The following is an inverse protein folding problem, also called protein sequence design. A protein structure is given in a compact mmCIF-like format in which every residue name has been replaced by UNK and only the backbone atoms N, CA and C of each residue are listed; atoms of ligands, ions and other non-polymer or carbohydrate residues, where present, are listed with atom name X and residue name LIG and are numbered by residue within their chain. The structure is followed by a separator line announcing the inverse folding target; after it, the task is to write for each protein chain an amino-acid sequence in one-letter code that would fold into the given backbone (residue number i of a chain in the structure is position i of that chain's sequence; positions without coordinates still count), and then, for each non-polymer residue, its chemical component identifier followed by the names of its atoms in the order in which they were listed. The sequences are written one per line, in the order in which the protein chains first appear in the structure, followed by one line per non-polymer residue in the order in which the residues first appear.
data_IF_178518367378
#
_entry.id   IF_178518367378
#
_cell.length_a   1.000
_cell.length_b   1.000
_cell.length_c   1.000
_cell.angle_alpha   90.00
_cell.angle_beta   90.00
_cell.angle_gamma   90.00
#
_symmetry.space_group_name_H-M   'P 1'
#
loop_
_entity.id
_entity.type
_entity.pdbx_description
1 polymer ?
#
# COMPACT_ATOMS: atom_id res chain seq x y z
N UNK A 1 -17.54 7.95 27.74
CA UNK A 1 -17.47 7.04 26.65
C UNK A 1 -17.19 7.64 25.18
N UNK A 2 -17.59 8.42 25.18
CA UNK A 2 -17.36 9.60 23.39
C UNK A 2 -16.27 9.86 22.81
N UNK A 3 -15.22 9.67 22.77
CA UNK A 3 -14.33 10.24 22.81
C UNK A 3 -13.29 8.61 22.30
N UNK A 4 -13.29 8.02 22.79
CA UNK A 4 -12.85 6.19 22.22
C UNK A 4 -13.61 6.37 20.82
N UNK A 5 -15.11 6.46 20.30
CA UNK A 5 -15.97 5.87 19.96
C UNK A 5 -15.04 7.10 18.51
N UNK A 6 -15.13 8.53 18.43
CA UNK A 6 -14.69 9.06 17.73
C UNK A 6 -13.27 8.83 17.24
N UNK A 7 -12.35 8.56 17.95
CA UNK A 7 -11.31 7.81 17.58
C UNK A 7 -11.12 6.82 16.35
N UNK A 8 -12.16 5.74 16.61
CA UNK A 8 -12.17 4.32 15.73
C UNK A 8 -12.40 4.96 14.89
N UNK A 9 -13.62 5.62 14.81
CA UNK A 9 -13.63 6.44 12.98
C UNK A 9 -12.99 6.96 12.24
N UNK A 10 -12.07 7.87 13.12
CA UNK A 10 -11.00 8.72 12.51
C UNK A 10 -9.86 7.29 11.83
N UNK A 11 -9.54 6.74 12.49
CA UNK A 11 -8.80 5.74 11.92
C UNK A 11 -9.47 4.57 11.19
N UNK A 12 -10.46 4.35 10.89
CA UNK A 12 -11.61 3.45 10.02
C UNK A 12 -11.42 3.93 8.65
N UNK A 13 -11.94 5.53 8.84
CA UNK A 13 -11.71 6.70 7.63
C UNK A 13 -10.38 6.22 7.06
N UNK A 14 -8.89 6.73 7.59
CA UNK A 14 -7.63 6.62 7.08
C UNK A 14 -7.63 5.07 6.68
N UNK A 15 -7.63 4.26 7.40
CA UNK A 15 -7.73 2.87 6.80
C UNK A 15 -8.26 2.59 5.08
N UNK A 16 -9.52 3.12 4.96
CA UNK A 16 -10.16 2.85 3.74
C UNK A 16 -9.58 4.06 2.91
N UNK A 17 -9.71 5.25 3.00
CA UNK A 17 -8.40 6.02 2.39
C UNK A 17 -7.04 5.73 1.83
N UNK A 18 -6.34 4.63 2.43
CA UNK A 18 -5.43 4.38 2.19
C UNK A 18 -5.76 3.03 1.36
N UNK A 19 -6.45 2.32 2.08
CA UNK A 19 -6.54 1.16 0.77
C UNK A 19 -6.87 1.46 -0.53
N UNK A 20 -7.73 2.34 -0.48
CA UNK A 20 -8.24 2.92 -2.04
C UNK A 20 -7.07 3.69 -2.60
N UNK A 21 -6.09 4.33 -2.07
CA UNK A 21 -5.47 4.39 -3.33
C UNK A 21 -4.13 3.49 -3.55
N UNK A 22 -3.82 2.10 -2.59
CA UNK A 22 -2.97 1.19 -2.37
C UNK A 22 -3.79 0.40 -3.95
N UNK A 23 -5.15 0.28 -3.82
CA UNK A 23 -5.81 -0.04 -4.85
C UNK A 23 -5.81 0.86 -6.57
N UNK A 24 -5.85 2.22 -6.00
CA UNK A 24 -5.29 2.44 -7.25
C UNK A 24 -4.06 2.83 -8.22
N UNK A 25 -2.98 2.75 -7.31
CA UNK A 25 -1.56 2.26 -7.25
C UNK A 25 -1.45 1.14 -8.09
N UNK A 26 -1.97 0.13 -7.22
CA UNK A 26 -1.96 -1.11 -7.71
C UNK A 26 -3.02 -1.19 -9.37
N UNK A 27 -3.57 -1.20 -9.31
CA UNK A 27 -4.58 -1.43 -10.92
C UNK A 27 -3.39 -0.77 -11.69
N UNK A 28 -2.80 0.37 -11.62
CA UNK A 28 -2.14 1.33 -12.52
C UNK A 28 -0.80 0.35 -13.30
N UNK A 29 0.14 0.40 -11.86
CA UNK A 29 0.98 -0.55 -11.59
C UNK A 29 0.99 -1.79 -12.67
N UNK A 30 -0.77 -2.54 -12.52
CA UNK A 30 -1.03 -3.74 -13.38
C UNK A 30 -1.03 -3.34 -14.58
N UNK A 31 -1.55 -2.24 -15.70
CA UNK A 31 -1.99 -1.96 -16.52
C UNK A 31 -0.85 -1.38 -17.10
N UNK A 32 0.28 -0.65 -16.71
CA UNK A 32 1.28 -0.24 -17.21
C UNK A 32 2.22 -1.57 -17.37
N UNK A 33 2.26 -2.78 -16.76
CA UNK A 33 3.27 -3.99 -16.24
C UNK A 33 2.70 -4.56 -17.84
N UNK A 34 1.41 -4.77 -18.44
CA UNK A 34 0.60 -5.46 -19.11
C UNK A 34 0.77 -4.30 -20.48
N UNK A 35 1.06 -3.25 -20.42
CA UNK A 35 0.89 -2.84 -21.90
C UNK A 35 2.67 -2.37 -22.10
N UNK A 36 3.93 -3.32 -21.21
CA UNK A 36 4.92 -3.41 -21.70
C UNK A 36 5.97 -2.15 -21.42
N UNK A 37 5.43 -1.09 -20.52
CA UNK A 37 5.76 -0.27 -20.11
C UNK A 37 7.44 -0.39 -19.49
N UNK A 38 7.20 -1.45 -18.74
CA UNK A 38 8.45 -1.90 -17.95
C UNK A 38 9.71 -2.73 -18.59
N UNK A 39 8.61 -3.03 -19.70
CA UNK A 39 9.47 -4.11 -20.78
C UNK A 39 10.70 -3.87 -21.49
N UNK A 40 11.62 -4.06 -22.16
CA UNK A 40 12.89 -3.63 -22.87
C UNK A 40 12.64 -2.13 -23.44
N UNK A 41 13.75 -1.34 -23.47
CA UNK A 41 13.92 -0.44 -24.04
C UNK A 41 13.27 0.13 -25.20
N UNK A 42 13.24 -1.11 -26.15
CA UNK A 42 12.41 -0.99 -27.31
C UNK A 42 10.85 -0.97 -27.40
N UNK A 43 10.76 -1.90 -26.24
CA UNK A 43 8.83 -1.85 -26.23
C UNK A 43 8.28 -0.81 -25.35
N UNK A 44 9.30 -0.73 -24.45
CA UNK A 44 8.77 0.61 -23.92
C UNK A 44 8.60 1.69 -24.48
N UNK A 45 9.32 2.41 -25.34
CA UNK A 45 9.48 3.30 -26.38
C UNK A 45 8.15 3.33 -27.03
N UNK A 46 8.06 1.83 -27.95
CA UNK A 46 6.60 2.13 -28.36
C UNK A 46 5.32 2.11 -27.76
N UNK A 47 5.47 1.42 -26.62
CA UNK A 47 4.60 1.49 -25.54
C UNK A 47 4.34 2.99 -25.25
N UNK A 48 5.20 3.99 -24.89
CA UNK A 48 5.18 5.46 -24.16
C UNK A 48 4.48 6.03 -25.79
N UNK A 49 5.40 5.88 -26.90
CA UNK A 49 4.68 6.72 -28.21
C UNK A 49 2.68 6.39 -28.43
N UNK A 50 2.27 4.77 -28.32
CA UNK A 50 1.41 4.32 -28.31
C UNK A 50 0.43 5.44 -27.32
N UNK A 51 0.77 5.30 -26.03
CA UNK A 51 -0.13 6.04 -24.83
C UNK A 51 0.36 7.40 -25.16
N UNK A 52 0.93 8.30 -25.47
CA UNK A 52 1.36 9.87 -25.84
C UNK A 52 0.64 9.89 -26.67
N UNK A 53 0.36 9.40 -27.90
CA UNK A 53 -0.79 9.58 -29.01
C UNK A 53 -1.95 9.27 -28.73
N UNK A 54 -2.38 8.62 -27.53
CA UNK A 54 -3.70 8.64 -26.90
C UNK A 54 -4.69 9.72 -26.14
N UNK A 55 -2.96 10.29 -25.13
CA UNK A 55 -3.30 10.97 -23.74
C UNK A 55 -3.48 12.69 -24.94
N UNK A 56 -2.84 12.68 -26.40
CA UNK A 56 -2.93 14.20 -26.58
C UNK A 56 -4.09 14.25 -27.40
N UNK A 57 -4.68 12.85 -27.92
CA UNK A 57 -6.17 13.05 -28.28
C UNK A 57 -7.35 13.38 -27.63
N UNK A 58 -7.21 12.76 -26.26
CA UNK A 58 -8.40 12.70 -25.65
C UNK A 58 -7.89 13.49 -23.79
N UNK A 59 -6.74 14.34 -24.39
CA UNK A 59 -6.58 15.53 -22.89
C UNK A 59 -7.82 15.51 -21.91
N UNK A 60 -8.02 14.65 -21.10
CA UNK A 60 -9.03 15.39 -19.66
C UNK A 60 -9.30 16.73 -18.97
N UNK A 61 -10.53 16.94 -19.09
CA UNK A 61 -10.78 18.17 -18.27
C UNK A 61 -9.73 18.91 -16.92
N UNK A 62 -9.80 17.30 -16.41
CA UNK A 62 -8.72 17.51 -14.90
C UNK A 62 -7.18 17.42 -15.06
N UNK A 63 -6.78 17.16 -16.63
CA UNK A 63 -4.99 17.81 -17.04
C UNK A 63 -4.46 18.79 -16.48
N UNK A 64 -5.70 20.07 -15.90
CA UNK A 64 -5.25 20.95 -15.82
C UNK A 64 -5.03 21.19 -13.97
N UNK A 65 -5.32 20.19 -13.18
CA UNK A 65 -5.29 19.77 -11.96
C UNK A 65 -4.09 19.26 -11.53
N UNK A 66 -3.31 18.68 -12.59
CA UNK A 66 -1.81 18.11 -12.00
C UNK A 66 -0.78 19.14 -12.17
N UNK A 67 0.01 19.04 -10.70
CA UNK A 67 0.68 19.56 -10.87
C UNK A 67 1.64 19.16 -11.74
N UNK A 68 2.57 20.80 -12.16
CA UNK A 68 3.44 20.73 -13.07
C UNK A 68 4.60 20.03 -13.21
N UNK A 69 5.25 19.57 -13.96
CA UNK A 69 6.21 18.92 -14.00
C UNK A 69 7.40 19.29 -12.80
N UNK A 70 7.44 20.92 -12.89
CA UNK A 70 8.80 21.26 -11.90
C UNK A 70 8.33 21.02 -10.43
N UNK A 71 6.99 21.36 -9.82
CA UNK A 71 6.60 21.34 -8.88
C UNK A 71 6.23 19.75 -8.50
N UNK A 72 6.15 19.10 -9.67
CA UNK A 72 6.57 17.36 -9.24
C UNK A 72 8.25 17.13 -8.76
N UNK A 73 8.92 18.05 -10.00
CA UNK A 73 10.94 17.44 -9.10
C UNK A 73 11.24 18.28 -8.17
N UNK A 74 10.28 19.23 -7.72
CA UNK A 74 10.56 19.41 -6.65
C UNK A 74 10.31 18.96 -5.04
N UNK A 75 9.23 18.43 -5.45
CA UNK A 75 8.14 17.26 -4.43
C UNK A 75 8.99 16.18 -4.42
N UNK A 76 9.96 15.65 -5.66
CA UNK A 76 10.34 14.59 -5.56
C UNK A 76 11.44 14.58 -4.61
N UNK A 77 12.58 15.77 -5.00
CA UNK A 77 13.71 15.98 -4.54
C UNK A 77 13.54 16.35 -3.26
N UNK A 78 12.56 16.86 -2.47
CA UNK A 78 12.19 17.27 -1.11
C UNK A 78 11.86 16.25 -0.22
N UNK A 79 10.90 15.29 -1.22
CA UNK A 79 10.58 13.94 -0.22
C UNK A 79 11.33 12.94 -0.75
N UNK A 80 12.29 12.24 -1.17
CA UNK A 80 12.95 11.28 -1.54
C UNK A 80 13.47 10.91 -0.25
N UNK A 81 14.25 11.28 0.64
CA UNK A 81 15.37 10.73 1.33
C UNK A 81 14.36 10.59 2.55
N UNK A 82 13.26 11.51 2.81
CA UNK A 82 11.98 11.14 4.14
C UNK A 82 11.38 10.01 3.36
N UNK A 83 11.07 9.60 1.89
CA UNK A 83 10.00 8.49 1.75
C UNK A 83 11.13 7.59 1.70
N UNK A 84 12.51 6.95 1.26
CA UNK A 84 13.19 6.12 1.85
C UNK A 84 13.72 5.39 3.03
N UNK A 85 13.80 6.51 4.06
CA UNK A 85 13.64 6.07 5.76
C UNK A 85 12.54 5.56 5.96
N UNK A 86 11.39 6.42 5.22
CA UNK A 86 9.72 6.01 5.88
C UNK A 86 9.56 4.14 5.10
N UNK A 87 9.87 3.81 4.30
CA UNK A 87 9.89 2.62 3.68
C UNK A 87 10.85 1.65 4.43
N UNK A 88 12.27 1.84 4.27
CA UNK A 88 13.21 1.17 5.31
C UNK A 88 12.61 1.13 6.49
N UNK A 89 12.33 2.14 7.35
CA UNK A 89 11.96 1.80 8.72
C UNK A 89 10.61 0.99 9.29
N UNK A 90 9.44 1.33 7.99
CA UNK A 90 8.65 0.29 8.49
C UNK A 90 8.73 -1.41 7.85
N UNK A 91 9.60 -1.44 6.95
CA UNK A 91 10.20 -3.15 6.60
C UNK A 91 11.09 -3.48 7.88
N UNK A 92 11.60 -2.72 8.34
CA UNK A 92 12.90 -3.37 9.70
C UNK A 92 12.07 -3.64 10.74
N UNK A 93 11.00 -2.80 11.09
CA UNK A 93 9.85 -2.86 12.06
C UNK A 93 8.84 -4.20 12.09
N UNK A 94 9.04 -5.00 10.66
CA UNK A 94 7.53 -6.06 10.13
C UNK A 94 8.21 -6.85 10.92
N UNK A 95 9.83 -7.66 11.24
CA UNK A 95 9.76 -8.82 11.64
C UNK A 95 9.39 -9.18 12.90
N UNK A 96 9.78 -7.78 13.72
CA UNK A 96 9.07 -7.78 14.88
C UNK A 96 7.30 -7.78 15.24
N UNK A 97 6.84 -7.16 14.27
CA UNK A 97 5.29 -7.17 13.72
C UNK A 97 4.68 -8.61 13.90
N UNK A 98 5.45 -9.27 13.17
CA UNK A 98 5.23 -10.78 12.67
C UNK A 98 5.59 -11.98 13.71
N UNK A 99 6.46 -11.64 14.48
CA UNK A 99 6.84 -12.52 15.46
C UNK A 99 5.76 -11.89 16.72
N UNK A 100 5.26 -10.88 17.44
CA UNK A 100 4.25 -10.76 18.07
C UNK A 100 2.91 -11.39 18.02
N UNK A 101 2.67 -11.70 16.94
CA UNK A 101 1.19 -12.13 15.99
C UNK A 101 1.59 -13.39 16.44
N UNK A 102 2.81 -14.11 15.90
CA UNK A 102 2.72 -15.64 15.65
C UNK A 102 2.87 -16.01 17.22
N UNK A 103 3.65 -15.18 17.83
CA UNK A 103 3.58 -15.89 19.47
C UNK A 103 2.24 -15.74 19.98
N UNK A 104 1.35 -14.74 19.70
CA UNK A 104 -0.19 -14.62 20.16
C UNK A 104 -0.69 -15.68 19.48
N UNK A 105 -0.60 -16.16 18.46
CA UNK A 105 -1.06 -16.96 17.71
C UNK A 105 -1.09 -19.17 18.17
N UNK A 106 0.33 -18.66 18.36
CA UNK A 106 0.92 -20.26 18.91
C UNK A 106 0.45 -20.11 20.43
N UNK A 107 0.68 -19.02 21.44
CA UNK A 107 -0.30 -19.09 22.52
C UNK A 107 -1.88 -19.70 22.63
N UNK A 108 -2.64 -18.63 21.57
CA UNK A 108 -3.87 -19.38 21.43
C UNK A 108 -4.31 -20.20 21.20
N UNK A 109 -3.30 -20.94 20.05
CA UNK A 109 -3.24 -22.66 20.15
C UNK A 109 -2.61 -23.18 20.48
N UNK A 110 -2.00 -23.19 21.71
CA UNK A 110 -1.81 -23.98 22.87
C UNK A 110 -2.70 -24.17 24.05
N UNK A 111 -3.55 -22.65 23.99
CA UNK A 111 -4.34 -23.05 24.98
C UNK A 111 -5.79 -23.53 24.66
N UNK A 112 -5.95 -23.15 23.13
CA UNK A 112 -7.04 -24.13 22.98
C UNK A 112 -6.97 -25.71 23.14
N UNK A 113 -5.59 -25.85 22.57
CA UNK A 113 -5.59 -27.57 22.67
C UNK A 113 -5.66 -28.21 23.88
N UNK A 114 -5.35 -27.56 25.00
CA UNK A 114 -5.37 -27.37 26.62
C UNK A 114 -6.34 -27.52 26.96
N UNK A 115 -7.39 -26.84 25.92
CA UNK A 115 -9.19 -26.95 26.72
C UNK A 115 -9.88 -27.46 26.29
N UNK A 116 -9.33 -27.93 24.93
CA UNK A 116 -10.29 -29.00 24.13
C UNK A 116 -9.66 -30.28 24.00
N UNK A 117 -8.38 -30.61 23.93
CA UNK A 117 -8.03 -31.96 24.46
C UNK A 117 -7.30 -32.66 25.73
N UNK A 118 -7.70 -32.03 26.56
CA UNK A 118 -7.27 -32.05 27.83
C UNK A 118 -8.82 -32.31 28.70
N UNK A 119 -10.08 -32.94 28.38
CA UNK A 119 -11.21 -32.97 29.08
C UNK A 119 -10.80 -33.84 30.12
N UNK A 120 -10.53 -33.29 31.75
CA UNK A 120 -10.75 -34.00 32.44
C UNK A 120 -9.38 -35.39 33.28
N UNK A 121 -8.54 -34.62 33.67
CA UNK A 121 -7.58 -35.55 34.77
C UNK A 121 -7.91 -35.13 36.19
N UNK A 122 -8.69 -35.55 37.13
CA UNK A 122 -9.13 -35.06 38.56
C UNK A 122 -9.81 -34.14 38.60
N UNK A 123 -11.33 -34.50 39.20
CA UNK A 123 -11.49 -34.99 40.60
C UNK A 123 -10.57 -34.31 41.60
#
# INVERSE_FOLDING_TARGET
MGQRSATRSKMALSLVKNLTKIVIGGGALYVTYDQGIWGEGSQSTKALTRLSGQLVAKQPPYVKEFPSTEEMAVSVRDNWNSGVMKVCSGLSAAPAFVGKYSEKATTSLALFIRQNLHPNVGK
#
